data_IF_856968682795
#
_entry.id   IF_856968682795
#
_cell.length_a   1.000
_cell.length_b   1.000
_cell.length_c   1.000
_cell.angle_alpha   90.00
_cell.angle_beta   90.00
_cell.angle_gamma   90.00
#
_symmetry.space_group_name_H-M   'P 1'
#
loop_
_entity.id
_entity.type
_entity.pdbx_description
1 polymer ?
#
# COMPACT_ATOMS: atom_id res chain seq x y z
N UNK A 1 34.78 -53.31 -13.49
CA UNK A 1 34.09 -53.22 -11.98
C UNK A 1 32.42 -52.95 -12.53
N UNK A 2 32.01 -53.12 -13.66
CA UNK A 2 30.78 -53.27 -14.21
C UNK A 2 29.85 -51.45 -13.73
N UNK A 3 30.32 -50.77 -13.44
CA UNK A 3 29.96 -49.42 -12.82
C UNK A 3 29.92 -48.19 -14.26
N UNK A 4 29.18 -47.34 -14.04
CA UNK A 4 29.73 -46.09 -14.84
C UNK A 4 30.53 -45.49 -14.51
N UNK A 5 31.19 -44.63 -15.33
CA UNK A 5 32.15 -43.99 -14.96
C UNK A 5 31.60 -42.60 -14.73
N UNK A 6 31.66 -42.36 -13.82
CA UNK A 6 31.32 -40.81 -13.21
C UNK A 6 32.16 -39.47 -13.17
N UNK A 7 33.11 -39.73 -13.23
CA UNK A 7 34.27 -38.82 -13.29
C UNK A 7 35.05 -38.36 -11.73
N UNK A 8 34.71 -36.82 -12.23
CA UNK A 8 34.70 -36.29 -10.73
C UNK A 8 33.95 -36.48 -9.70
N UNK A 9 34.15 -36.46 -8.56
CA UNK A 9 33.04 -36.55 -7.14
C UNK A 9 32.47 -35.53 -6.89
N UNK A 10 32.48 -34.55 -7.05
CA UNK A 10 32.12 -33.20 -6.91
C UNK A 10 30.94 -33.10 -8.24
N UNK A 11 30.91 -33.63 -9.42
CA UNK A 11 29.97 -33.71 -10.76
C UNK A 11 28.59 -33.34 -9.94
N UNK A 12 27.86 -32.79 -10.71
CA UNK A 12 26.55 -32.30 -10.59
C UNK A 12 25.63 -33.82 -10.80
N UNK A 13 25.78 -34.77 -11.48
CA UNK A 13 25.61 -36.27 -11.77
C UNK A 13 25.47 -36.94 -9.75
N UNK A 14 26.31 -36.53 -8.92
CA UNK A 14 26.38 -36.87 -7.51
C UNK A 14 25.48 -36.45 -6.72
N UNK A 15 24.62 -36.81 -5.54
CA UNK A 15 23.81 -36.30 -4.39
C UNK A 15 25.19 -35.11 -3.83
N UNK A 16 25.05 -34.03 -3.93
CA UNK A 16 25.85 -33.41 -2.70
C UNK A 16 26.58 -32.77 -4.04
N UNK A 17 26.79 -33.01 -5.02
CA UNK A 17 27.97 -32.13 -6.02
C UNK A 17 27.26 -30.86 -6.83
N UNK A 18 27.95 -30.25 -7.47
CA UNK A 18 28.02 -28.91 -8.06
C UNK A 18 26.39 -29.00 -8.65
N UNK A 19 25.67 -27.10 -7.99
CA UNK A 19 24.62 -27.13 -8.43
C UNK A 19 25.08 -26.39 -10.37
N UNK A 20 24.05 -27.02 -11.25
CA UNK A 20 24.56 -26.57 -12.42
C UNK A 20 23.63 -25.54 -12.81
N UNK A 21 22.76 -25.53 -12.18
CA UNK A 21 21.36 -24.01 -12.40
C UNK A 21 20.68 -24.20 -10.93
N UNK A 22 21.88 -22.76 -10.72
CA UNK A 22 21.46 -22.11 -8.67
C UNK A 22 20.29 -21.73 -9.28
N UNK A 23 19.44 -20.82 -8.16
CA UNK A 23 18.49 -19.52 -8.45
C UNK A 23 19.27 -18.32 -8.49
N UNK A 24 18.50 -17.69 -9.71
CA UNK A 24 19.11 -16.75 -10.29
C UNK A 24 18.29 -15.49 -10.20
N UNK A 25 18.63 -14.36 -9.95
CA UNK A 25 17.36 -12.87 -9.94
C UNK A 25 16.81 -13.23 -11.41
N UNK A 26 14.96 -12.78 -11.00
CA UNK A 26 14.28 -12.83 -12.16
C UNK A 26 13.36 -11.78 -11.58
N UNK A 27 12.66 -11.39 -12.48
CA UNK A 27 11.91 -10.76 -12.20
C UNK A 27 10.47 -11.02 -12.20
N UNK A 28 9.55 -10.77 -10.84
CA UNK A 28 8.50 -11.17 -10.41
C UNK A 28 7.34 -9.93 -11.13
N UNK A 29 7.34 -9.09 -11.99
CA UNK A 29 6.03 -8.04 -12.61
C UNK A 29 5.53 -8.27 -13.70
N UNK A 30 4.79 -8.15 -13.76
CA UNK A 30 3.67 -8.72 -15.29
C UNK A 30 3.05 -7.18 -14.97
N UNK A 31 2.35 -7.13 -16.55
CA UNK A 31 1.27 -5.86 -16.29
C UNK A 31 -0.09 -6.38 -16.39
N UNK A 32 -0.66 -5.79 -15.38
CA UNK A 32 -2.42 -5.88 -15.10
C UNK A 32 -2.68 -4.76 -15.92
N UNK A 33 -3.95 -5.20 -16.56
CA UNK A 33 -4.66 -4.44 -17.48
C UNK A 33 -5.35 -2.87 -16.76
N UNK A 34 -5.78 -2.13 -17.35
CA UNK A 34 -6.11 -0.84 -16.76
C UNK A 34 -7.41 -1.11 -15.53
N UNK A 35 -8.74 -2.06 -17.00
CA UNK A 35 -9.62 -1.99 -16.25
C UNK A 35 -9.78 -3.24 -15.31
N UNK A 36 -8.77 -4.19 -15.16
CA UNK A 36 -8.72 -5.36 -13.71
C UNK A 36 -8.43 -4.21 -12.66
N UNK A 37 -7.28 -3.34 -12.80
CA UNK A 37 -6.53 -2.28 -11.67
C UNK A 37 -7.54 -1.38 -10.90
N UNK A 38 -8.45 -1.14 -12.18
CA UNK A 38 -9.74 -0.42 -11.53
C UNK A 38 -10.56 -1.16 -10.38
N UNK A 39 -11.35 -2.18 -11.09
CA UNK A 39 -12.31 -3.38 -10.50
C UNK A 39 -10.98 -3.71 -9.64
N UNK A 40 -9.97 -3.69 -8.78
CA UNK A 40 -9.18 -4.36 -7.38
C UNK A 40 -9.48 -3.06 -6.72
N UNK A 41 -9.01 -1.53 -7.18
CA UNK A 41 -9.73 -0.57 -6.19
C UNK A 41 -11.03 -0.61 -5.69
N UNK A 42 -11.78 -0.73 -6.66
CA UNK A 42 -13.56 -0.64 -6.15
C UNK A 42 -13.85 -1.91 -5.36
N UNK A 43 -13.06 -3.25 -5.12
CA UNK A 43 -13.29 -3.91 -4.72
C UNK A 43 -12.56 -3.79 -3.42
N UNK A 44 -11.06 -3.09 -3.05
CA UNK A 44 -10.72 -2.84 -1.90
C UNK A 44 -11.36 -1.91 -1.10
N UNK A 45 -12.43 -0.47 -1.93
CA UNK A 45 -12.60 -0.03 -1.07
C UNK A 45 -14.06 -0.32 -0.43
N UNK A 46 -14.78 -1.20 -1.33
CA UNK A 46 -16.08 -1.50 -0.49
C UNK A 46 -15.62 -2.70 0.49
N UNK A 47 -14.72 -3.00 0.43
CA UNK A 47 -13.96 -4.23 1.98
C UNK A 47 -14.32 -3.38 2.98
N UNK A 48 -13.49 -1.93 2.41
CA UNK A 48 -13.20 -1.11 3.74
C UNK A 48 -14.49 -0.40 4.30
N UNK A 49 -15.67 -0.29 3.38
CA UNK A 49 -16.91 0.35 3.67
C UNK A 49 -17.76 -0.89 4.24
N UNK A 50 -17.37 -2.25 4.14
CA UNK A 50 -18.23 -3.26 4.65
C UNK A 50 -18.30 -3.61 6.08
N UNK A 51 -16.44 -3.52 6.23
CA UNK A 51 -15.68 -3.47 7.34
C UNK A 51 -16.15 -2.13 8.74
N UNK A 52 -17.01 -1.35 8.13
CA UNK A 52 -16.78 -0.10 8.73
C UNK A 52 -15.67 0.52 9.35
N UNK A 53 -14.51 0.85 8.24
CA UNK A 53 -13.30 0.97 8.19
C UNK A 53 -12.86 2.05 7.49
N UNK A 54 -14.09 2.80 7.17
CA UNK A 54 -13.96 3.83 6.47
C UNK A 54 -14.85 5.20 6.73
N UNK A 55 -14.30 6.67 7.10
CA UNK A 55 -14.99 7.59 7.33
C UNK A 55 -14.72 8.76 6.26
N UNK A 56 -15.64 9.52 6.28
CA UNK A 56 -15.44 10.70 5.50
C UNK A 56 -15.46 11.97 6.32
N UNK A 57 -14.95 12.89 6.19
CA UNK A 57 -14.45 13.84 6.70
C UNK A 57 -14.34 15.35 6.34
N UNK A 58 -15.28 16.45 6.36
CA UNK A 58 -15.07 17.78 6.23
C UNK A 58 -13.35 17.88 5.37
N UNK A 59 -12.91 18.32 6.47
CA UNK A 59 -11.61 18.80 6.43
C UNK A 59 -10.94 18.21 7.74
N UNK A 60 -9.88 18.79 7.47
CA UNK A 60 -8.78 19.02 9.10
C UNK A 60 -8.51 20.49 9.09
N UNK A 61 -8.86 21.30 10.13
CA UNK A 61 -8.68 22.81 10.19
C UNK A 61 -7.27 22.75 11.00
N UNK A 62 -6.13 22.57 10.68
CA UNK A 62 -4.90 23.40 10.93
C UNK A 62 -4.63 24.55 10.80
N UNK A 63 -4.64 25.37 12.25
CA UNK A 63 -4.34 26.54 12.18
C UNK A 63 -2.61 26.73 11.73
N UNK A 64 -2.07 25.71 12.42
CA UNK A 64 -0.59 25.45 12.22
C UNK A 64 0.12 24.30 12.37
N UNK A 65 1.07 24.04 11.09
CA UNK A 65 1.79 23.04 10.79
C UNK A 65 2.08 22.14 12.04
N UNK A 66 1.49 21.57 13.26
CA UNK A 66 1.95 20.85 14.30
C UNK A 66 1.89 19.42 14.29
N UNK A 67 2.41 19.03 14.58
CA UNK A 67 1.91 16.97 15.06
C UNK A 67 1.21 16.76 16.18
N UNK A 68 1.52 17.49 17.46
CA UNK A 68 0.71 17.42 18.30
C UNK A 68 -1.05 17.81 18.30
N UNK A 69 -1.36 19.16 17.04
CA UNK A 69 -2.58 19.13 17.11
C UNK A 69 -3.41 18.13 16.04
N UNK A 70 -2.28 17.52 15.03
CA UNK A 70 -2.83 16.66 14.46
C UNK A 70 -3.07 15.23 15.16
N UNK A 71 -1.94 14.93 16.17
CA UNK A 71 -1.98 13.77 17.14
C UNK A 71 -3.49 13.73 17.60
N UNK A 72 -3.76 14.96 18.47
CA UNK A 72 -5.32 15.11 19.31
C UNK A 72 -6.00 14.38 18.50
N UNK A 73 -6.27 15.30 16.83
CA UNK A 73 -7.35 15.04 15.73
C UNK A 73 -7.29 13.37 15.83
N UNK A 74 -7.00 12.91 15.70
CA UNK A 74 -6.45 11.49 15.17
C UNK A 74 -6.75 11.07 16.38
N UNK A 75 -6.33 11.18 17.85
CA UNK A 75 -6.71 10.45 19.03
C UNK A 75 -8.25 10.92 19.22
N UNK A 76 -8.92 11.73 18.73
CA UNK A 76 -10.34 11.85 18.78
C UNK A 76 -11.33 11.00 18.32
N UNK A 77 -10.64 10.61 16.61
CA UNK A 77 -11.05 9.89 15.43
C UNK A 77 -10.80 8.78 15.58
N UNK A 78 -9.91 8.59 16.81
CA UNK A 78 -9.61 6.75 16.99
C UNK A 78 -8.61 6.47 15.93
N UNK A 79 -7.90 7.16 15.07
CA UNK A 79 -7.34 6.57 14.31
C UNK A 79 -5.76 6.19 15.05
N UNK A 80 -5.76 4.70 14.71
CA UNK A 80 -4.37 4.12 14.57
C UNK A 80 -3.35 3.67 13.49
N UNK A 81 -4.43 3.07 12.91
CA UNK A 81 -3.33 2.60 11.34
C UNK A 81 -4.11 3.40 9.70
N UNK A 82 -4.09 4.68 9.69
CA UNK A 82 -4.64 5.14 8.78
C UNK A 82 -4.20 5.72 7.68
N UNK A 83 -4.96 5.94 6.59
CA UNK A 83 -5.13 5.74 5.17
C UNK A 83 -5.40 7.12 4.74
N UNK A 84 -5.02 8.39 5.13
CA UNK A 84 -5.66 9.84 4.46
C UNK A 84 -5.74 10.04 3.17
N UNK A 85 -7.10 10.56 2.74
CA UNK A 85 -7.04 10.83 0.94
C UNK A 85 -7.36 12.13 1.14
N UNK A 86 -6.50 12.87 0.49
CA UNK A 86 -6.84 14.51 0.52
C UNK A 86 -6.95 15.18 -0.95
N UNK A 87 -7.60 16.13 -0.89
CA UNK A 87 -8.08 16.06 -2.87
C UNK A 87 -6.34 17.05 -3.10
N UNK A 88 -5.49 17.40 -2.04
CA UNK A 88 -4.23 18.43 -2.36
C UNK A 88 -3.65 17.87 -1.20
N UNK A 89 -2.56 18.01 -1.29
CA UNK A 89 -1.31 17.82 -0.24
C UNK A 89 -1.10 19.20 0.42
N UNK A 90 -1.65 20.03 1.31
CA UNK A 90 -1.00 21.26 1.71
C UNK A 90 -0.03 20.82 2.39
N UNK A 91 0.73 21.57 2.45
CA UNK A 91 2.16 21.57 3.24
C UNK A 91 1.68 21.65 4.81
N UNK A 92 0.49 22.06 5.60
CA UNK A 92 0.49 21.95 6.59
C UNK A 92 0.05 20.47 6.94
N UNK A 93 -0.75 19.91 6.18
CA UNK A 93 -1.46 18.59 5.94
C UNK A 93 -0.15 17.52 6.48
N UNK A 94 0.73 18.04 5.41
CA UNK A 94 1.94 16.93 4.55
C UNK A 94 2.79 17.27 6.64
N UNK A 95 3.51 18.11 7.06
CA UNK A 95 4.02 18.39 7.70
C UNK A 95 3.53 18.01 9.26
N UNK A 96 2.47 17.95 9.57
CA UNK A 96 1.49 17.61 11.25
C UNK A 96 1.32 16.25 10.87
N UNK A 97 1.40 15.54 9.39
CA UNK A 97 0.96 13.90 9.67
C UNK A 97 2.10 13.23 9.39
N UNK A 98 3.19 13.72 8.35
CA UNK A 98 4.31 12.52 8.16
C UNK A 98 5.22 11.87 9.33
N UNK A 99 5.17 12.75 10.66
CA UNK A 99 5.99 11.96 11.86
C UNK A 99 5.14 11.63 12.64
N UNK A 100 3.29 10.62 12.59
CA UNK A 100 2.55 9.96 13.14
C UNK A 100 3.06 8.77 12.64
N UNK A 101 3.50 7.70 13.39
CA UNK A 101 3.43 6.35 12.99
C UNK A 101 1.89 5.67 12.77
N UNK A 102 2.00 5.08 11.49
CA UNK A 102 0.76 4.44 11.26
C UNK A 102 -0.44 5.11 10.57
N UNK A 103 0.07 6.74 10.10
CA UNK A 103 -0.88 7.31 9.69
C UNK A 103 0.08 7.83 8.24
N UNK A 104 -0.20 7.53 7.05
CA UNK A 104 -0.61 7.62 5.52
C UNK A 104 -1.01 8.87 4.99
N UNK A 105 -0.47 10.11 4.19
CA UNK A 105 -1.17 10.97 3.44
C UNK A 105 -1.08 10.24 2.36
N UNK A 106 -2.07 10.40 1.21
CA UNK A 106 -1.87 10.70 0.18
C UNK A 106 -2.98 11.12 -1.05
N UNK A 107 -2.86 11.01 -1.78
CA UNK A 107 -4.05 11.91 -2.89
C UNK A 107 -4.47 10.89 -4.08
N UNK A 108 -6.15 11.24 -4.19
CA UNK A 108 -6.56 10.27 -4.79
C UNK A 108 -5.71 9.68 -6.28
N UNK A 109 -5.03 10.65 -6.93
CA UNK A 109 -4.33 9.88 -8.51
C UNK A 109 -3.15 8.98 -7.84
N UNK A 110 -2.42 8.83 -6.37
CA UNK A 110 -1.25 7.98 -6.12
C UNK A 110 -2.33 6.67 -5.65
N UNK A 111 -3.57 6.95 -4.75
CA UNK A 111 -4.18 5.83 -4.14
C UNK A 111 -4.03 4.59 -4.91
N UNK A 112 -3.46 3.24 -3.86
CA UNK A 112 -2.79 2.20 -4.02
C UNK A 112 -3.76 0.95 -3.68
N UNK A 113 -3.85 0.04 -4.26
CA UNK A 113 -4.70 -1.14 -3.72
C UNK A 113 -3.97 -1.58 -2.35
N UNK A 114 -2.38 -1.64 -2.29
CA UNK A 114 -1.71 -1.67 -1.38
C UNK A 114 -1.77 -0.91 -0.19
N UNK A 115 -1.86 0.27 -0.31
CA UNK A 115 -1.99 1.23 0.44
C UNK A 115 -3.81 1.06 1.40
N UNK A 116 -4.24 0.96 0.55
CA UNK A 116 -5.92 0.63 1.04
C UNK A 116 -5.85 -0.60 2.23
N UNK A 117 -5.60 -1.81 1.87
CA UNK A 117 -5.08 -2.86 2.24
C UNK A 117 -3.94 -2.96 3.42
N UNK A 118 -3.21 -2.23 3.60
CA UNK A 118 -1.82 -2.40 4.39
C UNK A 118 -2.54 -1.24 5.80
N UNK A 119 -3.44 -0.22 5.15
CA UNK A 119 -3.94 0.34 6.55
C UNK A 119 -5.06 0.09 7.08
N UNK A 120 -5.47 -0.30 8.20
CA UNK A 120 -7.27 -0.58 8.85
C UNK A 120 -8.08 1.07 8.65
N UNK A 121 -7.49 1.86 8.76
CA UNK A 121 -8.88 2.71 8.31
C UNK A 121 -8.81 3.15 7.63
N UNK A 122 -9.86 3.76 6.81
CA UNK A 122 -9.03 4.63 5.35
C UNK A 122 -10.06 6.24 5.96
N UNK A 123 -9.90 7.28 5.64
CA UNK A 123 -10.60 8.42 6.32
C UNK A 123 -9.98 9.05 4.89
N UNK A 124 -11.31 9.48 4.40
CA UNK A 124 -11.76 10.74 2.91
C UNK A 124 -11.68 11.76 3.52
N UNK A 125 -11.16 12.88 2.85
CA UNK A 125 -11.70 14.20 3.27
C UNK A 125 -12.56 14.50 2.03
N UNK A 126 -14.00 15.39 2.07
CA UNK A 126 -14.68 15.51 1.36
C UNK A 126 -14.44 15.72 -0.04
N UNK A 127 -13.56 16.58 -0.07
CA UNK A 127 -13.14 17.36 -1.61
C UNK A 127 -12.15 16.03 -2.85
N UNK A 128 -12.13 14.99 -1.80
CA UNK A 128 -11.38 13.87 -2.21
C UNK A 128 -12.34 12.87 -2.95
N UNK A 129 -13.66 12.86 -2.80
CA UNK A 129 -14.68 12.14 -2.84
C UNK A 129 -14.86 11.92 -4.41
N UNK A 130 -15.04 13.34 -4.61
CA UNK A 130 -15.35 13.42 -6.45
C UNK A 130 -14.16 13.34 -7.60
N UNK A 131 -13.21 13.23 -6.92
CA UNK A 131 -11.83 13.12 -7.99
C UNK A 131 -11.66 11.17 -7.72
N UNK A 132 -11.63 10.90 -6.65
CA UNK A 132 -11.66 9.13 -6.51
C UNK A 132 -13.04 8.64 -7.31
N UNK A 133 -14.11 9.03 -7.35
CA UNK A 133 -15.02 8.34 -8.03
C UNK A 133 -14.82 8.86 -9.90
N UNK A 134 -13.87 9.63 -10.39
CA UNK A 134 -14.07 9.99 -11.42
C UNK A 134 -12.89 9.00 -11.56
N UNK A 135 -11.60 8.47 -11.03
CA UNK A 135 -10.55 7.63 -11.31
C UNK A 135 -11.33 5.85 -11.29
N UNK A 136 -12.37 5.99 -10.68
CA UNK A 136 -12.55 4.72 -10.89
C UNK A 136 -13.57 4.50 -12.09
N UNK A 137 -14.39 5.41 -12.43
CA UNK A 137 -15.11 5.06 -13.62
C UNK A 137 -14.48 4.98 -15.13
#
# INVERSE_FOLDING_TARGET
TGRARAGYNRSPVWRGGAILFGPQPRKYDFKVNKKIRKLALRMALSSRLAGDNLLVVKGFDLPEAKTKIFAKIAGNLGLSKALIIAPEETRELVLSSRNLPGITLTTPDQLSVYEILKHKQLVLLEGAVEPVETRLK
#
